data_IF_350199310344
#
_entry.id   IF_350199310344
#
_cell.length_a   1.000
_cell.length_b   1.000
_cell.length_c   1.000
_cell.angle_alpha   90.00
_cell.angle_beta   90.00
_cell.angle_gamma   90.00
#
_symmetry.space_group_name_H-M   'P 1'
#
loop_
_entity.id
_entity.type
_entity.pdbx_description
1 polymer ?
#
# COMPACT_ATOMS: atom_id res chain seq x y z
N UNK A 1 23.89 -8.25 -8.44
CA UNK A 1 24.46 -7.24 -7.77
C UNK A 1 24.47 -5.71 -8.39
N UNK A 2 24.01 -4.76 -7.51
CA UNK A 2 23.79 -3.40 -7.44
C UNK A 2 24.93 -2.77 -7.68
N UNK A 3 25.89 -1.90 -8.58
CA UNK A 3 26.93 -1.12 -8.25
C UNK A 3 27.56 -0.42 -7.35
N UNK A 4 26.08 0.05 -6.73
CA UNK A 4 26.14 1.41 -6.24
C UNK A 4 25.73 0.84 -4.40
N UNK A 5 26.32 1.39 -3.08
CA UNK A 5 25.81 1.32 -2.25
C UNK A 5 24.86 1.61 -1.99
N UNK A 6 24.03 0.60 -0.73
CA UNK A 6 23.20 1.01 -0.20
C UNK A 6 23.06 1.58 1.15
N UNK A 7 22.79 2.27 1.86
CA UNK A 7 22.58 3.23 3.30
C UNK A 7 21.17 2.66 3.55
N UNK A 8 20.68 2.10 4.26
CA UNK A 8 19.64 2.15 5.14
C UNK A 8 19.56 3.13 6.48
N UNK A 9 19.04 4.56 6.73
CA UNK A 9 18.58 5.11 7.98
C UNK A 9 17.40 4.84 8.41
N UNK A 10 17.19 4.27 9.67
CA UNK A 10 16.30 3.93 10.23
C UNK A 10 15.96 3.91 11.96
N UNK A 11 14.96 4.20 12.39
CA UNK A 11 15.30 4.40 13.82
C UNK A 11 15.19 2.86 14.73
N UNK A 12 16.02 3.16 15.65
CA UNK A 12 16.38 1.75 16.25
C UNK A 12 14.89 0.93 16.94
N UNK A 13 13.76 1.46 16.72
CA UNK A 13 12.58 0.61 17.78
C UNK A 13 12.31 -0.31 16.16
N UNK A 14 12.56 0.38 15.07
CA UNK A 14 11.96 -0.35 13.52
C UNK A 14 13.57 -0.94 12.64
N UNK A 15 14.70 -0.98 13.21
CA UNK A 15 15.85 -1.39 12.21
C UNK A 15 15.48 -2.86 12.15
N UNK A 16 14.98 -3.67 13.43
CA UNK A 16 15.49 -5.32 13.36
C UNK A 16 14.17 -5.85 12.58
N UNK A 17 12.82 -5.03 12.97
CA UNK A 17 11.90 -5.63 11.28
C UNK A 17 12.22 -5.17 10.55
N UNK A 18 12.86 -3.87 9.99
CA UNK A 18 12.96 -3.40 8.48
C UNK A 18 13.91 -4.61 7.96
N UNK A 19 15.33 -4.88 8.95
CA UNK A 19 16.22 -5.73 8.12
C UNK A 19 15.55 -7.06 8.05
N UNK A 20 14.43 -7.53 8.91
CA UNK A 20 14.23 -9.11 9.07
C UNK A 20 12.85 -9.00 7.97
N UNK A 21 12.11 -8.04 7.40
CA UNK A 21 10.89 -8.09 6.95
C UNK A 21 11.11 -7.23 5.16
N UNK A 22 11.79 -6.30 5.37
CA UNK A 22 11.37 -5.35 4.33
C UNK A 22 12.93 -5.79 3.79
N UNK A 23 13.79 -5.20 3.70
CA UNK A 23 15.15 -5.53 3.37
C UNK A 23 15.41 -7.31 3.11
N UNK A 24 14.78 -7.82 3.63
CA UNK A 24 15.15 -9.40 3.76
C UNK A 24 15.26 -9.62 1.96
N UNK A 25 14.53 -9.17 0.83
CA UNK A 25 14.39 -9.65 -0.37
C UNK A 25 15.45 -8.72 -1.25
N UNK A 26 16.47 -8.24 -0.63
CA UNK A 26 17.16 -7.21 -1.26
C UNK A 26 18.42 -8.19 -1.41
N UNK A 27 19.02 -8.58 -2.36
CA UNK A 27 19.96 -9.32 -2.27
C UNK A 27 21.42 -8.13 -2.70
N UNK A 28 21.85 -7.76 -1.95
CA UNK A 28 22.46 -6.70 -1.96
C UNK A 28 23.03 -6.16 -1.25
N UNK A 29 24.49 -6.36 -0.57
CA UNK A 29 25.05 -5.51 0.95
C UNK A 29 24.59 -3.87 0.91
N UNK A 30 24.21 -3.75 2.08
CA UNK A 30 23.50 -2.73 2.77
C UNK A 30 24.36 -2.29 4.03
N UNK A 31 24.75 -0.68 4.24
CA UNK A 31 25.19 -0.13 5.57
C UNK A 31 23.34 0.08 6.44
N UNK A 32 23.46 0.01 7.61
CA UNK A 32 22.58 0.50 8.52
C UNK A 32 23.14 1.45 9.29
N UNK A 33 22.43 2.46 9.02
CA UNK A 33 22.59 4.14 10.42
C UNK A 33 21.39 4.29 11.34
N UNK A 34 21.49 3.60 12.65
CA UNK A 34 20.33 3.48 13.66
C UNK A 34 20.73 5.06 14.70
N UNK A 35 19.59 5.54 14.62
CA UNK A 35 18.89 6.17 15.70
C UNK A 35 17.87 6.63 16.57
N UNK A 36 17.85 7.56 17.67
CA UNK A 36 16.66 7.51 18.79
C UNK A 36 15.18 8.18 17.58
N UNK A 37 14.26 7.58 18.05
CA UNK A 37 13.42 7.80 17.01
C UNK A 37 12.95 9.47 17.19
N UNK A 38 13.67 10.27 18.45
CA UNK A 38 13.27 11.72 18.46
C UNK A 38 14.69 12.33 17.56
N UNK A 39 15.81 12.08 17.50
CA UNK A 39 16.93 12.52 16.81
C UNK A 39 16.60 12.80 14.97
N UNK A 40 17.05 14.12 15.18
CA UNK A 40 17.45 14.51 13.50
C UNK A 40 18.22 14.09 12.98
N UNK A 41 17.87 13.08 11.62
CA UNK A 41 18.24 12.41 10.92
C UNK A 41 18.81 13.51 9.52
N UNK A 42 18.86 14.55 9.58
CA UNK A 42 18.77 15.33 8.77
C UNK A 42 20.92 15.51 8.68
N UNK A 43 20.91 15.66 9.70
CA UNK A 43 22.51 15.50 10.67
C UNK A 43 23.85 13.75 9.58
N UNK A 44 23.03 12.93 9.74
CA UNK A 44 23.70 11.72 8.93
C UNK A 44 23.20 11.86 7.43
N UNK A 45 22.15 12.44 6.96
CA UNK A 45 22.19 12.70 5.34
C UNK A 45 23.13 13.50 4.92
N UNK A 46 23.00 14.38 5.58
CA UNK A 46 24.06 15.45 5.61
C UNK A 46 25.93 15.09 5.36
N UNK A 47 25.55 14.20 6.26
CA UNK A 47 27.55 13.86 6.03
C UNK A 47 27.71 12.36 5.34
N UNK A 48 26.44 11.50 5.11
CA UNK A 48 26.19 10.63 4.10
C UNK A 48 26.47 10.81 2.83
N UNK A 49 25.91 12.64 2.27
CA UNK A 49 25.64 13.10 1.32
C UNK A 49 26.64 14.07 0.39
N UNK A 50 27.81 14.49 1.55
CA UNK A 50 28.61 15.53 1.88
C UNK A 50 29.09 15.18 0.16
N UNK A 51 29.05 16.21 -0.42
CA UNK A 51 30.00 16.93 -1.67
C UNK A 51 29.24 15.99 -2.96
N UNK A 52 28.40 15.12 -2.53
CA UNK A 52 27.40 14.44 -4.03
C UNK A 52 26.50 15.07 -4.37
N UNK A 53 26.04 14.93 -5.70
CA UNK A 53 25.15 15.12 -5.96
C UNK A 53 23.51 14.52 -5.66
N UNK A 54 22.62 14.96 -4.79
CA UNK A 54 21.63 14.47 -4.71
C UNK A 54 20.27 14.82 -5.36
N UNK A 55 20.11 13.50 -5.47
CA UNK A 55 18.56 13.23 -6.25
C UNK A 55 17.22 12.88 -4.61
N UNK A 56 16.34 13.44 -4.94
CA UNK A 56 14.97 13.32 -4.08
C UNK A 56 13.67 13.26 -4.79
N UNK A 57 12.78 11.41 -4.49
CA UNK A 57 11.74 12.06 -4.85
C UNK A 57 11.03 12.71 -4.39
N UNK A 58 10.95 13.75 -3.51
CA UNK A 58 10.07 15.09 -2.95
C UNK A 58 10.87 16.24 -3.61
N UNK A 59 10.09 16.89 -4.21
CA UNK A 59 10.25 18.43 -4.81
C UNK A 59 11.23 19.14 -3.77
N UNK A 60 12.58 19.56 -3.51
CA UNK A 60 13.31 19.95 -2.81
C UNK A 60 14.27 20.94 -3.27
N UNK A 61 14.35 22.93 -2.82
CA UNK A 61 14.98 24.01 -3.66
C UNK A 61 16.34 23.15 -4.20
N UNK A 62 17.19 22.54 -3.01
CA UNK A 62 18.59 22.07 -2.70
C UNK A 62 19.02 20.64 -3.74
N UNK A 63 17.78 19.95 -3.99
CA UNK A 63 18.31 18.59 -4.78
C UNK A 63 17.34 18.43 -5.95
N UNK A 64 17.93 17.83 -6.96
CA UNK A 64 17.30 17.24 -8.25
C UNK A 64 16.14 16.39 -7.82
N UNK A 65 15.43 16.79 -8.39
CA UNK A 65 14.03 16.34 -8.48
C UNK A 65 13.79 14.99 -9.42
N UNK A 66 13.92 13.74 -8.62
CA UNK A 66 14.12 12.41 -9.35
C UNK A 66 12.81 11.73 -9.66
N UNK A 67 11.70 12.01 -9.06
CA UNK A 67 9.99 11.45 -8.86
C UNK A 67 10.03 10.67 -10.27
N UNK A 68 9.60 12.01 -11.16
CA UNK A 68 9.54 11.77 -12.55
C UNK A 68 10.45 10.62 -13.06
N UNK A 69 11.65 10.90 -13.18
CA UNK A 69 11.71 9.44 -13.79
C UNK A 69 11.58 8.22 -13.22
N UNK A 70 12.17 7.99 -11.40
CA UNK A 70 10.89 7.03 -10.58
C UNK A 70 9.95 6.47 -11.06
N UNK A 71 9.40 7.34 -11.28
CA UNK A 71 7.97 7.15 -11.51
C UNK A 71 7.57 6.10 -12.73
N UNK A 72 8.38 6.65 -13.61
CA UNK A 72 8.37 5.93 -15.27
C UNK A 72 8.82 4.25 -15.40
N UNK A 73 10.04 3.83 -14.37
CA UNK A 73 10.58 2.51 -13.82
C UNK A 73 9.82 1.95 -13.01
N UNK A 74 8.86 2.48 -12.04
CA UNK A 74 8.21 1.86 -11.02
C UNK A 74 6.66 1.67 -11.52
N UNK A 75 6.61 2.32 -12.53
CA UNK A 75 5.05 2.55 -13.43
C UNK A 75 5.03 0.63 -14.28
N UNK A 76 6.09 -0.25 -14.33
CA UNK A 76 6.76 -1.46 -15.34
C UNK A 76 6.82 -2.12 -14.20
N UNK A 77 5.57 -3.33 -14.17
CA UNK A 77 5.91 -4.58 -13.76
C UNK A 77 6.89 -5.86 -14.39
N UNK A 78 7.56 -6.24 -13.37
CA UNK A 78 8.33 -7.24 -14.15
C UNK A 78 6.91 -8.44 -14.56
N UNK A 79 7.44 -9.10 -15.25
CA UNK A 79 6.97 -10.43 -15.71
C UNK A 79 6.47 -11.41 -14.16
N UNK A 80 7.29 -11.26 -13.11
CA UNK A 80 6.58 -11.70 -11.74
C UNK A 80 5.62 -10.95 -11.17
N UNK A 81 6.27 -9.99 -11.18
CA UNK A 81 5.05 -8.50 -10.54
C UNK A 81 3.37 -9.06 -11.40
N UNK A 82 3.81 -8.90 -12.85
CA UNK A 82 2.22 -9.42 -13.86
C UNK A 82 1.87 -10.36 -13.39
N UNK A 83 2.10 -11.70 -13.10
CA UNK A 83 1.81 -12.25 -12.97
C UNK A 83 0.97 -12.34 -11.43
N UNK A 84 1.98 -12.26 -10.20
CA UNK A 84 0.79 -11.62 -9.29
C UNK A 84 -0.03 -10.53 -8.85
N UNK A 85 0.16 -9.55 -9.64
CA UNK A 85 -1.27 -8.93 -10.03
C UNK A 85 -2.24 -9.38 -10.44
N UNK A 86 -2.13 -10.45 -12.01
CA UNK A 86 -2.90 -11.92 -11.81
C UNK A 86 -4.24 -12.30 -11.22
N UNK A 87 -3.33 -12.98 -10.45
CA UNK A 87 -3.43 -13.35 -9.24
C UNK A 87 -4.77 -12.72 -8.32
N UNK A 88 -3.70 -11.57 -7.48
CA UNK A 88 -4.63 -10.81 -6.96
C UNK A 88 -5.79 -10.33 -7.06
N UNK A 89 -5.81 -10.21 -8.75
CA UNK A 89 -7.26 -9.56 -9.45
C UNK A 89 -8.26 -10.54 -9.58
N UNK A 90 -8.01 -12.23 -9.68
CA UNK A 90 -8.19 -12.50 -10.00
C UNK A 90 -9.26 -12.99 -8.41
N UNK A 91 -8.32 -13.34 -7.33
CA UNK A 91 -9.04 -13.50 -6.00
C UNK A 91 -9.88 -11.94 -5.52
N UNK A 92 -9.50 -11.29 -5.73
CA UNK A 92 -10.51 -9.58 -5.43
C UNK A 92 -11.75 -10.60 -6.05
N UNK A 93 -11.64 -10.30 -7.39
CA UNK A 93 -13.21 -10.58 -8.01
C UNK A 93 -13.81 -11.69 -7.13
N UNK A 94 -13.67 -13.16 -6.64
CA UNK A 94 -13.84 -13.93 -6.21
C UNK A 94 -14.06 -13.61 -5.12
N UNK A 95 -13.41 -13.17 -4.00
CA UNK A 95 -13.95 -12.26 -2.98
C UNK A 95 -15.09 -11.63 -3.09
N UNK A 96 -15.24 -10.07 -3.79
CA UNK A 96 -16.07 -9.38 -4.12
C UNK A 96 -17.32 -10.42 -4.72
N UNK A 97 -17.30 -11.20 -5.35
CA UNK A 97 -18.43 -12.15 -5.67
C UNK A 97 -18.99 -13.38 -4.61
N UNK A 98 -18.04 -13.65 -4.09
CA UNK A 98 -18.44 -14.16 -2.70
C UNK A 98 -19.04 -13.28 -1.86
N UNK A 99 -18.79 -12.11 -1.51
CA UNK A 99 -19.49 -11.40 -0.41
C UNK A 99 -20.71 -10.60 -1.35
N UNK A 100 -20.42 -10.52 -2.28
CA UNK A 100 -21.94 -10.01 -2.92
C UNK A 100 -23.44 -11.11 -2.85
N UNK A 101 -22.98 -12.69 -3.20
CA UNK A 101 -23.58 -13.63 -2.65
C UNK A 101 -24.15 -14.07 -1.16
N UNK A 102 -23.36 -13.25 -0.18
CA UNK A 102 -23.77 -13.48 1.02
C UNK A 102 -24.17 -12.50 1.62
N UNK A 103 -24.26 -11.19 1.13
CA UNK A 103 -25.19 -10.18 1.19
C UNK A 103 -26.93 -10.25 1.50
N UNK A 104 -27.53 -10.21 2.63
CA UNK A 104 -29.29 -10.10 2.80
C UNK A 104 -29.49 -8.94 3.38
N UNK A 105 -31.03 -8.92 2.91
CA UNK A 105 -32.24 -7.81 3.10
C UNK A 105 -31.73 -7.42 5.11
N UNK A 106 -31.87 -5.76 5.29
CA UNK A 106 -31.24 -5.63 6.82
C UNK A 106 -29.69 -5.25 7.38
N UNK A 107 -28.87 -6.02 6.74
CA UNK A 107 -27.50 -5.83 6.96
C UNK A 107 -27.34 -4.42 6.78
N UNK A 108 -26.45 -3.74 7.62
CA UNK A 108 -25.67 -2.41 7.08
C UNK A 108 -24.56 -2.32 6.11
N UNK A 109 -23.94 -1.17 5.73
CA UNK A 109 -23.28 -0.86 4.76
C UNK A 109 -21.70 -1.40 5.39
N UNK A 110 -21.85 -1.10 6.82
CA UNK A 110 -20.72 -1.40 7.98
C UNK A 110 -20.47 -3.31 8.04
N UNK A 111 -21.44 -3.99 7.90
CA UNK A 111 -21.61 -5.25 8.35
C UNK A 111 -21.28 -5.61 6.44
N UNK A 112 -21.64 -5.15 5.72
CA UNK A 112 -21.36 -5.61 4.46
C UNK A 112 -19.85 -5.41 4.08
N UNK A 113 -19.12 -4.28 4.61
CA UNK A 113 -18.13 -4.10 4.32
C UNK A 113 -16.74 -5.25 5.34
N UNK A 114 -17.52 -5.21 6.72
CA UNK A 114 -16.72 -6.30 7.93
C UNK A 114 -16.72 -6.97 6.89
N UNK A 115 -17.83 -7.84 6.05
CA UNK A 115 -17.61 -9.22 5.19
C UNK A 115 -16.61 -8.98 4.67
N UNK A 116 -15.88 -8.28 3.37
CA UNK A 116 -15.27 -8.03 2.76
C UNK A 116 -13.64 -8.60 3.03
N UNK A 117 -14.22 -7.00 4.02
CA UNK A 117 -12.37 -7.01 4.83
C UNK A 117 -12.03 -7.95 5.72
N UNK A 118 -12.58 -8.82 5.72
CA UNK A 118 -12.51 -10.35 6.43
C UNK A 118 -12.07 -11.32 5.46
N UNK A 119 -12.43 -11.48 4.67
CA UNK A 119 -12.22 -12.27 3.36
C UNK A 119 -11.28 -12.09 2.75
N UNK A 120 -10.52 -10.54 2.53
CA UNK A 120 -9.54 -9.95 1.65
C UNK A 120 -8.34 -10.51 3.13
N UNK A 121 -8.52 -9.97 4.77
CA UNK A 121 -7.23 -9.84 5.21
C UNK A 121 -6.95 -11.55 5.82
N UNK A 122 -7.78 -12.27 5.31
CA UNK A 122 -8.14 -13.99 5.83
C UNK A 122 -7.13 -14.54 4.54
N UNK A 123 -6.92 -13.75 3.83
CA UNK A 123 -5.88 -14.04 2.49
C UNK A 123 -4.25 -13.27 2.38
N UNK A 124 -4.08 -12.29 3.31
CA UNK A 124 -3.33 -12.05 3.41
C UNK A 124 -3.13 -11.03 2.56
N UNK A 125 -4.16 -10.40 2.35
CA UNK A 125 -3.99 -8.92 1.61
C UNK A 125 -4.02 -8.01 2.28
N UNK A 126 -4.03 -6.25 1.89
CA UNK A 126 -4.15 -5.37 2.34
C UNK A 126 -4.78 -4.82 1.89
N UNK A 127 -5.98 -4.07 2.15
CA UNK A 127 -7.19 -3.29 1.92
C UNK A 127 -6.96 -1.59 1.92
N UNK A 128 -6.43 -0.96 0.54
CA UNK A 128 -6.03 0.06 0.52
C UNK A 128 -7.61 1.24 0.11
N UNK A 129 -8.56 0.55 -0.08
CA UNK A 129 -9.47 1.36 -0.30
C UNK A 129 -11.08 0.45 -0.11
N UNK A 130 -11.83 0.31 0.65
CA UNK A 130 -12.95 -0.10 0.59
C UNK A 130 -13.96 0.91 0.36
N UNK A 131 -15.05 0.29 -0.09
CA UNK A 131 -16.59 1.00 -0.77
C UNK A 131 -17.69 0.54 -0.40
N UNK A 132 -18.08 0.75 0.30
CA UNK A 132 -19.82 -0.03 -0.17
C UNK A 132 -21.06 0.96 0.31
N UNK A 133 -21.96 0.61 -1.07
CA UNK A 133 -23.22 1.60 -0.71
C UNK A 133 -24.36 0.97 -1.23
N UNK A 134 -25.58 1.03 -0.48
CA UNK A 134 -26.70 0.24 -0.77
C UNK A 134 -27.85 1.02 -1.29
N UNK A 135 -28.62 0.93 -2.01
CA UNK A 135 -29.70 1.40 -2.34
C UNK A 135 -29.35 2.70 -3.52
N UNK A 136 -30.16 3.51 -2.93
CA UNK A 136 -30.38 5.18 -3.48
C UNK A 136 -29.12 5.54 -3.87
N UNK A 137 -28.18 4.90 -2.44
CA UNK A 137 -26.57 5.66 -2.51
C UNK A 137 -25.60 5.17 -3.31
N UNK A 138 -25.81 4.13 -3.98
CA UNK A 138 -25.22 3.61 -5.35
C UNK A 138 -24.91 4.50 -6.60
N UNK A 139 -26.10 5.19 -6.27
CA UNK A 139 -26.40 6.29 -7.80
C UNK A 139 -25.88 7.59 -7.33
N UNK A 140 -25.76 8.09 -6.01
CA UNK A 140 -25.65 9.67 -5.41
C UNK A 140 -23.94 9.71 -5.51
N UNK A 141 -23.09 8.45 -5.04
CA UNK A 141 -21.51 8.87 -5.15
C UNK A 141 -21.12 7.84 -5.57
N UNK A 142 -19.99 8.39 -6.21
CA UNK A 142 -18.96 7.52 -6.83
C UNK A 142 -17.76 7.16 -6.02
N UNK A 143 -17.59 7.28 -4.70
CA UNK A 143 -16.75 6.92 -3.69
C UNK A 143 -17.68 6.73 -2.09
N UNK A 144 -18.31 6.16 -2.21
CA UNK A 144 -19.10 6.00 -1.15
C UNK A 144 -18.50 5.27 -0.34
N UNK A 145 -18.29 5.93 0.90
CA UNK A 145 -17.82 5.23 2.50
C UNK A 145 -19.15 4.56 3.15
N UNK A 146 -19.08 3.34 3.73
CA UNK A 146 -20.10 2.46 4.31
C UNK A 146 -20.48 3.23 5.89
N UNK A 147 -21.77 3.34 5.53
CA UNK A 147 -22.64 4.27 6.80
C UNK A 147 -23.25 2.99 7.42
N UNK A 148 -24.18 3.18 8.80
CA UNK A 148 -25.28 2.49 9.21
C UNK A 148 -26.57 2.40 8.38
N UNK A 149 -26.70 2.57 7.31
CA UNK A 149 -27.68 2.37 6.45
C UNK A 149 -27.69 0.85 6.39
N UNK A 150 -28.94 0.90 6.35
CA UNK A 150 -29.70 -0.92 5.82
C UNK A 150 -29.49 -1.11 4.47
N UNK A 151 -29.16 -2.02 4.13
CA UNK A 151 -29.49 -3.09 2.49
C UNK A 151 -31.00 -3.53 2.61
N UNK A 152 -31.45 -2.91 1.42
CA UNK A 152 -32.56 -3.24 1.13
C UNK A 152 -33.05 -4.54 -0.42
N UNK A 153 -32.75 -3.46 -1.13
CA UNK A 153 -32.77 -4.13 -2.77
C UNK A 153 -31.25 -4.08 -3.54
N UNK A 154 -30.62 -3.14 -3.53
CA UNK A 154 -29.00 -3.34 -4.42
C UNK A 154 -28.04 -2.70 -3.11
N UNK A 155 -27.06 -3.24 -3.63
CA UNK A 155 -26.11 -3.49 -2.86
C UNK A 155 -24.61 -3.33 -3.78
N UNK A 156 -23.49 -2.58 -3.69
CA UNK A 156 -22.53 -2.47 -4.41
C UNK A 156 -21.12 -2.34 -3.47
N UNK A 157 -20.11 -2.97 -3.62
CA UNK A 157 -18.91 -3.46 -2.91
C UNK A 157 -17.52 -3.45 -3.89
N UNK A 158 -17.20 -2.10 -3.80
CA UNK A 158 -15.41 -1.85 -4.15
C UNK A 158 -14.65 -2.31 -3.55
N UNK A 159 -13.43 -3.24 -3.42
CA UNK A 159 -12.13 -2.80 -3.07
C UNK A 159 -10.65 -2.50 -3.89
N UNK A 160 -9.82 -1.95 -3.40
CA UNK A 160 -8.78 -2.14 -3.98
C UNK A 160 -7.72 -2.93 -3.02
N UNK A 161 -7.14 -3.78 -3.25
CA UNK A 161 -6.07 -4.71 -2.21
C UNK A 161 -4.73 -4.87 -2.76
N UNK A 162 -3.58 -4.67 -2.46
CA UNK A 162 -2.67 -5.07 -2.18
C UNK A 162 -1.95 -6.35 -1.80
#
# INVERSE_FOLDING_TARGET
MLKDDIVLIVNQMEEKRIIEEEMAYIDHPFQVVTMDWFEDDTAHIQTLTKDKRIGSDIQMDEFEWIEPDLSQVRSILSASQLRQYETLCHETAVIVESVCKEIVPGQTEYEIASLAAQKAIAQGMTIEVLLVATDDRIHQYRHPIPTDKNFKSKACACCSLR
#
